data_IF_776866906194
#
_entry.id   IF_776866906194
#
_cell.length_a   1.000
_cell.length_b   1.000
_cell.length_c   1.000
_cell.angle_alpha   90.00
_cell.angle_beta   90.00
_cell.angle_gamma   90.00
#
_symmetry.space_group_name_H-M   'P 1'
#
loop_
_entity.id
_entity.type
_entity.pdbx_description
1 polymer ?
#
# COMPACT_ATOMS: atom_id res chain seq x y z
N UNK A 1 -8.80 -18.44 0.96
CA UNK A 1 -7.95 -17.22 1.07
C UNK A 1 -7.94 -16.89 -0.73
N UNK A 2 -8.59 -16.02 -1.21
CA UNK A 2 -8.92 -15.42 -2.66
C UNK A 2 -7.85 -14.11 -2.97
N UNK A 3 -6.87 -14.11 -3.95
CA UNK A 3 -6.24 -13.08 -4.64
C UNK A 3 -6.94 -12.48 -5.18
N UNK A 4 -6.21 -10.83 -5.38
CA UNK A 4 -7.36 -9.94 -5.93
C UNK A 4 -6.87 -8.79 -6.48
N UNK A 5 -6.37 -8.86 -7.73
CA UNK A 5 -4.88 -8.21 -8.26
C UNK A 5 -3.84 -8.80 -9.60
N UNK A 6 -2.59 -7.91 -9.62
CA UNK A 6 -1.62 -8.99 -10.78
C UNK A 6 -0.84 -9.84 -9.85
N UNK A 7 0.10 -9.81 -10.77
CA UNK A 7 1.36 -10.33 -10.62
C UNK A 7 2.20 -9.42 -9.06
N UNK A 8 2.39 -8.06 -9.59
CA UNK A 8 2.85 -6.97 -8.89
C UNK A 8 2.23 -6.40 -7.14
N UNK A 9 0.77 -6.21 -7.76
CA UNK A 9 0.07 -5.82 -6.94
C UNK A 9 -1.41 -6.45 -6.31
N UNK A 10 -1.81 -6.95 -5.62
CA UNK A 10 -2.93 -7.60 -5.57
C UNK A 10 -3.33 -7.84 -3.58
N UNK A 11 -4.39 -7.96 -3.03
CA UNK A 11 -4.63 -8.38 -2.14
C UNK A 11 -4.83 -9.67 -1.89
N UNK A 12 -4.50 -10.18 -0.57
CA UNK A 12 -4.88 -11.71 0.10
C UNK A 12 -5.85 -11.30 0.71
N UNK A 13 -7.21 -12.01 0.53
CA UNK A 13 -8.26 -11.57 1.10
C UNK A 13 -9.19 -13.28 1.86
N UNK A 14 -9.72 -13.12 3.14
CA UNK A 14 -10.18 -14.18 3.75
C UNK A 14 -11.93 -13.97 3.41
N UNK A 15 -12.45 -14.01 2.19
CA UNK A 15 -13.37 -13.93 1.53
C UNK A 15 -14.46 -14.66 2.48
N UNK A 16 -14.75 -15.39 3.41
CA UNK A 16 -15.31 -15.39 4.20
C UNK A 16 -16.02 -14.67 5.29
N UNK A 17 -14.79 -13.74 5.44
CA UNK A 17 -14.82 -12.50 6.99
C UNK A 17 -15.64 -11.22 5.47
N UNK A 18 -16.17 -11.15 4.39
CA UNK A 18 -16.95 -9.96 3.79
C UNK A 18 -18.18 -9.81 4.62
N UNK A 19 -18.31 -8.94 5.44
CA UNK A 19 -19.89 -8.43 5.87
C UNK A 19 -19.44 -7.15 6.66
N UNK A 20 -20.72 -6.40 6.03
CA UNK A 20 -20.92 -4.82 6.48
C UNK A 20 -19.79 -4.21 5.66
N UNK A 21 -19.50 -4.16 4.70
CA UNK A 21 -18.51 -3.67 4.33
C UNK A 21 -17.16 -3.78 4.53
N UNK A 22 -16.79 -4.65 5.77
CA UNK A 22 -15.64 -5.12 6.18
C UNK A 22 -14.93 -6.58 5.67
N UNK A 23 -13.61 -6.74 5.13
CA UNK A 23 -12.76 -7.69 5.22
C UNK A 23 -11.40 -7.82 5.77
N UNK A 24 -11.17 -9.07 5.82
CA UNK A 24 -10.10 -9.63 6.60
C UNK A 24 -8.41 -9.35 5.55
N UNK A 25 -8.09 -8.68 5.23
CA UNK A 25 -7.20 -8.54 4.03
C UNK A 25 -5.64 -8.20 4.20
N UNK A 26 -4.73 -8.73 3.36
CA UNK A 26 -2.96 -8.17 3.41
C UNK A 26 -3.12 -7.68 1.79
N UNK A 27 -2.31 -6.31 1.89
CA UNK A 27 -1.50 -5.52 0.58
C UNK A 27 -0.61 -6.68 0.47
N UNK A 28 -0.16 -7.17 -0.99
CA UNK A 28 1.12 -7.59 -1.59
C UNK A 28 1.21 -6.79 -2.41
N UNK A 29 2.69 -6.23 -2.34
CA UNK A 29 3.58 -5.33 -3.46
C UNK A 29 4.51 -6.01 -3.98
N UNK A 30 4.79 -6.55 -4.80
CA UNK A 30 6.05 -6.92 -5.31
C UNK A 30 6.51 -8.69 -4.33
N UNK A 31 5.69 -9.35 -3.63
CA UNK A 31 5.96 -10.00 -2.30
C UNK A 31 6.11 -9.29 -0.93
N UNK A 32 5.92 -7.95 -0.93
CA UNK A 32 6.27 -7.86 0.25
C UNK A 32 4.27 -7.31 0.72
N UNK A 33 4.60 -7.98 1.77
CA UNK A 33 2.55 -8.47 2.35
C UNK A 33 2.94 -7.22 4.11
N UNK A 34 1.68 -6.05 3.86
CA UNK A 34 1.70 -5.46 4.18
C UNK A 34 -0.46 -5.45 5.37
N UNK A 35 -0.27 -5.00 6.11
CA UNK A 35 -1.44 -5.44 7.15
C UNK A 35 -1.34 -6.80 7.56
N UNK A 36 -2.77 -6.83 7.96
CA UNK A 36 -2.85 -8.41 8.70
C UNK A 36 -4.35 -9.32 8.30
N UNK A 37 -4.55 -10.28 8.30
CA UNK A 37 -5.45 -11.17 8.44
C UNK A 37 -6.39 -11.38 9.43
N UNK A 38 -6.14 -11.02 10.53
CA UNK A 38 -6.40 -11.19 11.83
C UNK A 38 -7.42 -10.06 12.42
N UNK A 39 -7.68 -8.58 11.99
CA UNK A 39 -8.55 -7.78 11.97
C UNK A 39 -9.34 -7.49 10.99
N UNK A 40 -10.53 -7.26 10.71
CA UNK A 40 -11.43 -6.81 9.50
C UNK A 40 -10.74 -5.27 9.11
N UNK A 41 -10.25 -4.83 7.72
CA UNK A 41 -10.26 -3.60 7.47
C UNK A 41 -11.96 -3.03 6.55
N UNK A 42 -12.24 -1.48 6.81
CA UNK A 42 -13.40 -0.93 6.58
C UNK A 42 -13.09 -0.77 4.57
N UNK A 43 -13.31 -1.69 4.28
CA UNK A 43 -13.21 -1.64 2.62
C UNK A 43 -13.64 -0.32 1.89
N UNK A 44 -14.85 0.49 1.92
CA UNK A 44 -15.07 1.64 1.20
C UNK A 44 -13.59 2.79 1.13
N UNK A 45 -13.39 2.78 2.80
CA UNK A 45 -12.34 3.90 2.99
C UNK A 45 -11.04 3.24 2.45
N UNK A 46 -10.89 2.14 2.81
CA UNK A 46 -9.77 1.35 2.00
C UNK A 46 -9.10 1.57 0.46
N UNK A 47 -10.30 1.61 0.12
CA UNK A 47 -10.45 1.78 -1.77
C UNK A 47 -10.16 3.33 -1.87
N UNK A 48 -11.36 4.41 -1.18
CA UNK A 48 -10.76 5.59 -1.47
C UNK A 48 -9.49 6.18 -0.99
N UNK A 49 -8.71 5.48 -0.11
CA UNK A 49 -7.44 5.65 0.27
C UNK A 49 -6.51 5.26 -0.59
N UNK A 50 -6.78 4.29 -1.83
CA UNK A 50 -6.07 3.49 -2.77
C UNK A 50 -6.24 4.45 -4.16
N UNK A 51 -7.53 5.30 -4.00
CA UNK A 51 -7.78 5.92 -5.42
C UNK A 51 -6.80 7.40 -4.98
N UNK A 52 -7.09 8.02 -3.87
CA UNK A 52 -6.29 9.23 -3.73
C UNK A 52 -5.28 9.29 -4.38
N UNK A 53 -4.36 8.13 -4.20
CA UNK A 53 -2.60 7.89 -4.68
C UNK A 53 -2.93 8.59 -6.42
N UNK A 54 -3.74 8.27 -6.94
CA UNK A 54 -3.70 8.66 -8.52
C UNK A 54 -4.15 10.12 -8.90
N UNK A 55 -5.39 10.77 -7.77
CA UNK A 55 -5.87 11.81 -8.35
C UNK A 55 -4.87 13.23 -7.40
N UNK A 56 -4.64 12.64 -6.78
CA UNK A 56 -4.33 13.51 -5.58
C UNK A 56 -2.85 14.42 -5.65
N UNK A 57 -2.45 15.40 -6.13
CA UNK A 57 -1.43 16.47 -7.03
C UNK A 57 -0.14 16.30 -5.67
N UNK A 58 -0.49 16.06 -4.37
CA UNK A 58 0.34 15.94 -3.53
C UNK A 58 1.42 14.79 -3.81
N UNK A 59 0.86 13.64 -4.19
CA UNK A 59 1.79 12.56 -4.87
C UNK A 59 2.53 12.68 -5.95
N UNK A 60 2.36 13.37 -6.76
CA UNK A 60 2.90 13.63 -7.96
C UNK A 60 3.75 14.61 -7.95
N UNK A 61 4.87 13.80 -8.64
CA UNK A 61 6.41 14.81 -9.07
C UNK A 61 7.00 14.20 -10.66
N UNK A 62 6.70 15.32 -11.41
CA UNK A 62 7.01 15.06 -12.69
C UNK A 62 8.53 14.59 -13.02
N UNK A 63 9.45 15.05 -12.18
CA UNK A 63 11.01 14.07 -12.14
C UNK A 63 11.35 12.71 -11.33
N UNK A 64 10.45 12.29 -11.10
CA UNK A 64 10.34 11.56 -9.77
C UNK A 64 11.20 10.23 -11.06
N UNK A 65 11.83 9.52 -10.31
CA UNK A 65 12.78 8.40 -10.80
C UNK A 65 13.30 7.05 -9.90
N UNK A 66 13.54 5.97 -9.68
CA UNK A 66 13.89 5.45 -8.75
C UNK A 66 15.47 5.65 -8.11
N UNK A 67 16.01 6.87 -9.26
CA UNK A 67 17.35 7.46 -8.51
C UNK A 67 17.09 8.63 -7.08
N UNK A 68 16.04 9.35 -7.54
CA UNK A 68 15.72 10.25 -6.74
C UNK A 68 15.22 10.05 -5.52
N UNK A 69 14.40 9.26 -5.89
CA UNK A 69 13.56 8.29 -4.55
C UNK A 69 14.31 7.39 -3.94
N UNK A 70 15.16 7.32 -3.95
CA UNK A 70 16.44 6.69 -3.22
C UNK A 70 17.55 7.58 -2.26
N UNK A 71 17.10 9.06 -2.99
CA UNK A 71 18.30 10.04 -2.80
C UNK A 71 17.57 10.49 -1.94
N UNK A 72 15.84 10.79 -1.48
CA UNK A 72 15.00 11.43 -0.47
C UNK A 72 15.10 10.83 0.38
N UNK A 73 14.87 9.48 0.33
CA UNK A 73 15.15 8.28 1.78
C UNK A 73 16.24 8.93 2.28
N UNK A 74 16.99 8.78 1.57
CA UNK A 74 18.56 8.81 1.95
C UNK A 74 18.57 9.87 3.05
N UNK A 75 18.18 10.77 2.92
CA UNK A 75 18.03 12.43 3.33
C UNK A 75 17.31 12.12 4.27
N UNK A 76 16.62 11.60 4.49
CA UNK A 76 15.55 11.42 5.57
C UNK A 76 14.24 12.20 5.53
N UNK A 77 13.80 12.87 3.71
CA UNK A 77 13.13 13.82 3.61
C UNK A 77 11.97 12.95 3.88
N UNK A 78 11.53 11.68 3.16
CA UNK A 78 10.12 10.89 3.24
C UNK A 78 9.53 10.91 4.61
N UNK A 79 10.09 11.31 5.49
CA UNK A 79 9.84 10.76 7.00
C UNK A 79 8.72 11.63 7.52
N UNK A 80 8.71 12.76 6.93
CA UNK A 80 7.52 13.72 7.26
C UNK A 80 6.39 14.37 5.87
N UNK A 81 6.40 13.95 4.64
CA UNK A 81 5.76 14.27 3.52
C UNK A 81 5.48 13.18 2.89
N UNK A 82 4.08 13.54 2.25
CA UNK A 82 3.63 12.29 0.98
C UNK A 82 3.46 10.95 1.72
N UNK A 83 2.48 11.06 2.85
CA UNK A 83 1.81 10.36 4.04
C UNK A 83 0.52 10.04 3.37
N UNK A 84 -0.11 8.56 3.18
CA UNK A 84 -0.90 7.91 3.02
C UNK A 84 -1.37 6.62 3.90
N UNK A 85 -2.58 7.14 4.25
CA UNK A 85 -3.07 6.48 5.25
C UNK A 85 -4.13 4.98 3.99
N UNK A 86 -4.73 4.05 5.13
CA UNK A 86 -5.52 2.61 4.36
C UNK A 86 -6.90 2.21 5.52
N UNK A 87 -6.04 1.41 6.47
CA UNK A 87 -7.28 1.44 6.98
C UNK A 87 -6.26 0.67 8.92
N UNK A 88 -6.43 1.08 9.94
CA UNK A 88 -6.39 0.67 11.02
C UNK A 88 -5.11 -0.91 11.16
N UNK A 89 -5.87 -1.37 10.07
CA UNK A 89 -5.05 -2.99 10.34
C UNK A 89 -3.80 -2.58 9.49
N UNK A 90 -3.29 -1.22 8.61
CA UNK A 90 -1.86 -1.69 8.25
C UNK A 90 -0.85 -0.22 9.29
N UNK A 91 -1.72 0.14 10.23
CA UNK A 91 -1.48 1.65 10.80
C UNK A 91 0.25 1.50 11.71
N UNK A 92 0.64 -0.10 12.11
CA UNK A 92 1.94 -0.75 11.99
C UNK A 92 2.96 -0.02 11.54
N UNK A 93 2.73 -0.01 10.26
CA UNK A 93 3.46 0.43 8.88
C UNK A 93 3.58 2.27 8.81
N UNK A 94 5.13 2.96 8.99
CA UNK A 94 4.86 4.31 8.13
C UNK A 94 4.96 3.61 6.55
N UNK A 95 3.78 4.82 5.77
CA UNK A 95 3.56 4.60 4.38
C UNK A 95 3.44 5.70 4.11
N UNK A 96 4.62 5.54 2.67
CA UNK A 96 4.61 6.96 2.24
C UNK A 96 4.97 6.77 0.51
N UNK A 97 4.38 7.43 -0.64
CA UNK A 97 3.93 7.28 -1.68
C UNK A 97 4.80 8.49 -2.25
N UNK A 98 5.04 8.83 -3.73
CA UNK A 98 5.53 9.46 -4.61
C UNK A 98 4.84 8.61 -5.79
N UNK A 99 4.44 9.57 -7.02
CA UNK A 99 4.41 8.90 -8.38
C UNK A 99 5.12 9.74 -9.46
N UNK A 100 5.31 9.24 -10.48
CA UNK A 100 5.76 9.82 -11.89
C UNK A 100 4.41 10.11 -12.65
N UNK A 101 4.78 10.02 -13.94
CA UNK A 101 3.81 9.70 -14.74
C UNK A 101 3.43 8.01 -15.20
N UNK A 102 4.57 7.14 -14.90
CA UNK A 102 4.34 5.84 -15.40
C UNK A 102 4.51 5.29 -14.05
N UNK A 103 4.93 5.22 -12.92
CA UNK A 103 5.18 4.26 -11.60
C UNK A 103 4.93 5.27 -10.37
N UNK A 104 4.21 4.59 -9.37
CA UNK A 104 4.35 4.59 -8.08
C UNK A 104 5.39 3.92 -7.83
N UNK A 105 6.03 5.25 -6.38
CA UNK A 105 7.48 4.58 -5.62
C UNK A 105 6.84 4.76 -4.13
N UNK A 106 6.89 3.20 -3.71
CA UNK A 106 6.19 3.09 -2.18
C UNK A 106 7.24 2.92 -1.41
N UNK A 107 7.22 3.78 -0.04
CA UNK A 107 8.35 3.42 1.08
C UNK A 107 7.28 2.68 1.92
N UNK A 108 7.74 1.50 3.06
CA UNK A 108 7.17 1.01 3.84
C UNK A 108 8.27 1.29 4.80
N UNK A 109 8.04 0.92 6.52
CA UNK A 109 8.89 1.22 7.36
C UNK A 109 7.73 0.35 8.56
N UNK A 110 8.32 -0.62 9.06
CA UNK A 110 7.36 -1.07 10.22
C UNK A 110 7.93 -1.04 11.66
N UNK A 111 7.05 0.12 12.26
CA UNK A 111 7.38 0.73 13.65
C UNK A 111 7.87 -0.29 14.36
N UNK A 112 8.50 0.26 15.96
CA UNK A 112 9.26 -0.46 16.65
C UNK A 112 8.00 -0.76 17.48
N UNK A 113 6.95 -0.24 17.96
CA UNK A 113 5.60 -0.13 18.40
C UNK A 113 4.62 -0.96 17.79
N UNK A 114 4.54 -2.08 16.59
CA UNK A 114 3.84 -2.65 16.45
C UNK A 114 3.09 -3.50 17.01
N UNK A 115 1.61 -3.72 16.45
CA UNK A 115 0.59 -4.49 17.33
C UNK A 115 0.16 -5.68 16.76
N UNK A 116 0.58 -5.99 15.15
CA UNK A 116 0.20 -7.49 15.29
C UNK A 116 2.02 -7.79 14.35
N UNK A 117 2.01 -9.15 14.52
CA UNK A 117 3.42 -9.62 13.83
C UNK A 117 3.41 -10.02 12.45
N UNK A 118 4.58 -10.06 12.14
CA UNK A 118 4.90 -9.81 10.45
C UNK A 118 6.22 -10.60 10.06
N UNK A 119 5.76 -11.88 9.58
CA UNK A 119 6.79 -12.79 8.88
C UNK A 119 7.76 -12.01 7.72
N UNK A 120 9.04 -12.45 8.15
CA UNK A 120 9.96 -11.88 7.32
C UNK A 120 10.09 -10.44 7.20
N UNK A 121 9.77 -9.84 7.67
CA UNK A 121 9.77 -8.21 8.03
C UNK A 121 10.58 -7.80 9.02
N UNK A 122 11.56 -7.11 8.88
CA UNK A 122 12.58 -6.55 9.80
C UNK A 122 12.13 -4.89 10.62
N UNK A 123 11.90 -4.72 11.72
CA UNK A 123 11.43 -3.74 11.74
C UNK A 123 12.42 -1.88 11.38
N UNK A 124 12.10 -0.74 11.51
CA UNK A 124 12.88 -0.03 11.51
C UNK A 124 13.73 0.05 10.05
N UNK A 125 13.31 -1.50 9.01
CA UNK A 125 14.41 -1.53 7.80
C UNK A 125 13.20 -0.49 6.72
N UNK A 126 13.74 0.54 5.97
CA UNK A 126 13.38 0.32 4.56
C UNK A 126 13.06 -0.43 3.72
N UNK A 127 11.80 -0.72 3.43
CA UNK A 127 10.72 -1.71 2.20
C UNK A 127 10.48 -0.47 0.86
N UNK A 128 11.63 -0.55 -0.24
CA UNK A 128 10.95 -0.32 -1.65
C UNK A 128 10.51 -0.67 -2.35
N UNK A 129 8.99 -0.20 -3.03
CA UNK A 129 8.54 -1.23 -4.18
C UNK A 129 7.96 0.18 -5.04
N UNK A 130 8.18 -0.11 -6.54
CA UNK A 130 7.73 0.45 -7.53
C UNK A 130 6.68 -0.47 -8.46
N UNK A 131 5.69 0.32 -8.44
CA UNK A 131 4.56 -0.36 -9.31
C UNK A 131 4.22 0.34 -10.38
N UNK A 132 3.93 -0.05 -11.37
CA UNK A 132 3.27 0.96 -12.75
C UNK A 132 2.38 1.81 -12.30
N UNK A 133 1.83 2.43 -12.82
CA UNK A 133 0.39 2.79 -13.10
C UNK A 133 -0.68 2.17 -13.78
N UNK A 134 -0.42 1.72 -14.46
CA UNK A 134 -1.24 0.69 -15.59
C UNK A 134 -1.00 -0.26 -14.72
N UNK A 135 -0.17 -1.24 -13.79
CA UNK A 135 -0.59 -2.55 -12.96
C UNK A 135 -1.42 -2.30 -11.84
N UNK A 136 -1.33 -0.82 -11.30
CA UNK A 136 -1.65 -0.42 -9.86
C UNK A 136 -3.71 -0.17 -10.81
N UNK A 137 -3.70 0.51 -11.54
CA UNK A 137 -5.27 1.05 -12.34
C UNK A 137 -5.61 -0.25 -12.44
N UNK A 138 -5.17 -1.21 -12.81
CA UNK A 138 -5.99 -2.68 -13.15
C UNK A 138 -5.81 -3.94 -11.65
N UNK A 139 -4.92 -3.15 -10.88
CA UNK A 139 -6.32 -3.66 -9.49
C UNK A 139 -6.61 -2.99 -8.62
N UNK A 140 -6.73 -1.73 -9.35
CA UNK A 140 -7.69 -0.80 -8.57
C UNK A 140 -9.21 -1.63 -9.19
N UNK A 141 -9.33 -1.62 -10.63
CA UNK A 141 -10.57 -1.78 -11.42
C UNK A 141 -11.05 -3.26 -10.93
N UNK A 142 -10.18 -4.32 -10.87
CA UNK A 142 -10.85 -5.72 -10.14
C UNK A 142 -10.63 -5.60 -8.82
N UNK A 143 -10.38 -4.82 -7.82
CA UNK A 143 -10.64 -4.38 -6.74
C UNK A 143 -12.10 -3.63 -6.51
N UNK A 144 -12.47 -2.90 -7.20
CA UNK A 144 -13.97 -2.55 -7.21
C UNK A 144 -14.97 -3.17 -7.73
N UNK A 145 -14.82 -4.36 -9.19
CA UNK A 145 -15.84 -5.41 -9.96
C UNK A 145 -16.02 -6.67 -8.63
N UNK A 146 -14.48 -6.35 -7.63
CA UNK A 146 -15.35 -7.72 -6.45
C UNK A 146 -15.81 -7.40 -5.47
N UNK A 147 -15.55 -5.79 -4.62
CA UNK A 147 -16.64 -5.48 -4.24
C UNK A 147 -17.59 -4.43 -4.12
N UNK A 148 -18.02 -4.32 -5.57
CA UNK A 148 -19.35 -3.72 -6.02
C UNK A 148 -20.59 -4.82 -6.01
#
# INVERSE_FOLDING_TARGET
>A
MKKIGNQEIYLEIISSTYCNNMANLVLVIDGLKIGTLSSPTYIPSFMNSLESLLVEEIYFCEKMDKDLFREIIREGKLENENIFTLEETFDDFMKRCMRDRENFYFYFKLYEEHFFSYENITVNTPMIKIVSINKFVEFLNELKSYFQ
#
